data_IF_117989266739
#
_entry.id   IF_117989266739
#
_cell.length_a   1.000
_cell.length_b   1.000
_cell.length_c   1.000
_cell.angle_alpha   90.00
_cell.angle_beta   90.00
_cell.angle_gamma   90.00
#
_symmetry.space_group_name_H-M   'P 1'
#
loop_
_entity.id
_entity.type
_entity.pdbx_description
1 polymer ?
#
# COMPACT_ATOMS: atom_id res chain seq x y z
N UNK A 1 0.11 4.61 8.66
CA UNK A 1 -0.32 3.34 8.21
C UNK A 1 -1.63 2.67 8.88
N UNK A 2 -2.40 1.99 7.76
CA UNK A 2 -3.53 1.88 8.51
C UNK A 2 -4.68 1.42 7.70
N UNK A 3 -5.91 0.94 7.83
CA UNK A 3 -7.01 1.15 6.90
C UNK A 3 -8.02 2.26 7.22
N UNK A 4 -7.70 2.77 6.09
CA UNK A 4 -8.45 4.16 5.94
C UNK A 4 -9.90 3.93 5.43
N UNK A 5 -10.54 2.81 5.25
CA UNK A 5 -11.68 2.84 5.03
C UNK A 5 -12.13 3.71 3.53
N UNK A 6 -11.13 4.22 2.79
CA UNK A 6 -11.31 5.26 1.85
C UNK A 6 -10.41 4.90 0.25
N UNK A 7 -10.93 5.34 -0.62
CA UNK A 7 -10.60 5.11 -2.39
C UNK A 7 -9.39 5.89 -2.58
N UNK A 8 -8.85 5.79 -3.12
CA UNK A 8 -7.54 6.57 -3.70
C UNK A 8 -8.30 7.93 -4.60
N UNK A 9 -8.07 8.93 -4.65
CA UNK A 9 -8.10 10.28 -5.01
C UNK A 9 -9.95 10.42 -4.25
N UNK A 10 -10.26 10.17 -3.14
CA UNK A 10 -11.19 10.80 -2.50
C UNK A 10 -10.85 11.81 -1.28
N UNK A 11 -11.66 12.73 -0.99
CA UNK A 11 -11.33 14.46 -0.08
C UNK A 11 -10.85 13.52 1.15
N UNK A 12 -10.79 12.42 1.44
CA UNK A 12 -10.19 11.75 3.08
C UNK A 12 -8.54 11.17 2.53
N UNK A 13 -8.44 10.93 1.47
CA UNK A 13 -7.32 10.27 1.14
C UNK A 13 -6.43 11.35 0.89
N UNK A 14 -7.01 12.53 -0.06
CA UNK A 14 -6.41 13.50 -0.62
C UNK A 14 -5.87 14.40 0.50
N UNK A 15 -6.20 14.66 1.17
CA UNK A 15 -5.57 14.96 2.49
C UNK A 15 -4.13 14.51 3.00
N UNK A 16 -4.60 13.25 3.39
CA UNK A 16 -3.01 12.60 3.52
C UNK A 16 -2.16 12.14 2.73
N UNK A 17 -2.83 12.37 1.22
CA UNK A 17 -1.80 12.11 0.17
C UNK A 17 -1.09 13.32 -0.29
N UNK A 18 -1.77 14.57 0.16
CA UNK A 18 -1.04 15.38 -0.38
C UNK A 18 0.09 16.18 0.51
N UNK A 19 0.56 15.70 1.42
CA UNK A 19 1.62 16.05 2.31
C UNK A 19 2.68 14.92 2.30
N UNK A 20 1.98 13.58 2.18
CA UNK A 20 2.88 12.18 2.05
C UNK A 20 2.66 11.26 0.94
N UNK A 21 3.62 10.59 0.77
CA UNK A 21 3.34 9.95 -0.57
C UNK A 21 2.91 8.36 0.01
N UNK A 22 1.75 7.81 -0.93
CA UNK A 22 1.46 6.70 -0.85
C UNK A 22 2.40 5.15 -1.32
N UNK A 23 2.86 4.87 -0.47
CA UNK A 23 3.84 3.52 -0.59
C UNK A 23 3.58 2.71 -1.96
N UNK A 24 2.48 2.11 -1.96
CA UNK A 24 1.73 1.83 -3.42
C UNK A 24 1.43 2.25 -4.51
N UNK A 25 1.31 3.24 -4.67
CA UNK A 25 1.25 4.04 -5.88
C UNK A 25 2.75 4.64 -6.36
N UNK A 26 3.61 5.14 -5.45
CA UNK A 26 5.38 5.30 -5.42
C UNK A 26 5.89 4.28 -5.85
N UNK A 27 5.78 2.82 -5.34
CA UNK A 27 6.44 1.89 -5.96
C UNK A 27 5.93 1.41 -7.35
N UNK A 28 4.64 1.48 -7.46
CA UNK A 28 3.97 1.03 -8.98
C UNK A 28 4.23 2.11 -10.21
N UNK A 29 4.36 3.17 -9.68
CA UNK A 29 5.10 4.45 -11.25
C UNK A 29 6.96 3.97 -11.10
N UNK A 30 7.60 3.24 -10.02
CA UNK A 30 8.99 3.12 -9.92
C UNK A 30 9.24 1.94 -10.57
N UNK A 31 7.87 1.25 -10.76
CA UNK A 31 7.87 -0.81 -11.26
C UNK A 31 8.50 -1.51 -10.32
N UNK A 32 8.50 -1.23 -8.90
CA UNK A 32 8.88 -1.43 -7.68
C UNK A 32 7.56 -2.29 -7.17
N UNK A 33 6.42 -2.43 -7.20
CA UNK A 33 5.17 -2.76 -6.47
C UNK A 33 5.07 -4.25 -7.06
N UNK A 34 4.67 -5.25 -6.55
CA UNK A 34 4.10 -7.11 -6.41
C UNK A 34 2.80 -7.04 -6.31
N UNK A 35 1.63 -7.43 -6.46
CA UNK A 35 0.55 -8.15 -5.90
C UNK A 35 0.46 -9.20 -6.58
N UNK A 36 -0.29 -9.98 -6.04
CA UNK A 36 -0.69 -11.66 -6.27
C UNK A 36 -2.52 -11.20 -7.11
N UNK A 37 -2.91 -9.65 -6.79
CA UNK A 37 -4.03 -9.92 -7.67
C UNK A 37 -4.03 -8.32 -8.72
N UNK A 38 -2.77 -7.92 -8.91
CA UNK A 38 -2.43 -6.76 -9.81
C UNK A 38 -2.88 -5.63 -9.76
N UNK A 39 -3.70 -5.46 -8.59
CA UNK A 39 -4.15 -4.10 -8.56
C UNK A 39 -3.94 -3.45 -7.31
N UNK A 40 -3.19 -4.37 -6.32
CA UNK A 40 -2.64 -3.31 -4.70
C UNK A 40 -4.13 -3.81 -3.89
N UNK A 41 -5.24 -3.76 -4.28
CA UNK A 41 -6.41 -3.74 -3.54
C UNK A 41 -6.06 -5.05 -2.48
N UNK A 42 -6.71 -4.34 -1.24
CA UNK A 42 -6.19 -5.10 -0.13
C UNK A 42 -7.73 -5.78 0.22
N UNK A 43 -9.00 -4.96 0.16
CA UNK A 43 -10.01 -5.90 0.55
C UNK A 43 -11.29 -5.81 -0.52
N UNK A 44 -11.20 -7.02 -1.19
CA UNK A 44 -12.37 -7.48 -2.35
C UNK A 44 -11.70 -6.40 -3.46
N UNK A 45 -11.93 -5.73 -4.04
CA UNK A 45 -11.59 -5.02 -5.44
C UNK A 45 -11.24 -3.38 -4.69
N UNK A 46 -11.16 -3.28 -3.39
CA UNK A 46 -11.11 -2.19 -2.40
C UNK A 46 -9.62 -1.85 -2.14
N UNK A 47 -9.40 -0.35 -2.08
CA UNK A 47 -7.26 -0.37 -1.63
C UNK A 47 -7.58 0.58 -0.23
N UNK A 48 -8.04 0.09 0.47
CA UNK A 48 -8.48 0.79 1.49
C UNK A 48 -7.19 1.00 2.62
N UNK A 49 -6.27 0.25 2.52
CA UNK A 49 -4.78 0.02 3.71
C UNK A 49 -4.06 0.00 3.37
N UNK A 50 -3.30 2.02 3.82
CA UNK A 50 -2.07 2.23 3.30
C UNK A 50 -0.67 2.53 4.19
N UNK A 51 0.22 2.65 3.44
CA UNK A 51 1.25 2.91 4.25
C UNK A 51 1.62 4.14 3.58
N UNK A 52 1.84 5.47 4.37
CA UNK A 52 2.01 6.45 3.85
C UNK A 52 3.26 7.19 4.62
N UNK A 53 4.17 7.92 3.72
CA UNK A 53 5.44 7.98 4.25
C UNK A 53 6.13 9.49 3.63
N UNK A 54 7.00 10.24 4.07
CA UNK A 54 7.45 11.54 3.68
C UNK A 54 8.73 11.43 2.94
N UNK A 55 8.54 11.62 2.03
CA UNK A 55 9.70 11.68 0.61
C UNK A 55 10.78 12.86 0.97
N UNK A 56 10.61 13.65 2.45
CA UNK A 56 11.68 14.71 2.47
C UNK A 56 12.53 13.58 3.95
N UNK A 57 12.73 12.20 4.18
CA UNK A 57 13.18 12.18 5.17
C UNK A 57 14.04 11.15 4.73
N UNK A 58 15.27 10.59 6.28
CA UNK A 58 15.82 9.23 5.51
C UNK A 58 15.25 8.06 4.95
N UNK A 59 14.16 7.76 5.21
CA UNK A 59 13.13 6.34 4.35
C UNK A 59 13.44 7.28 2.76
N UNK A 60 14.07 5.71 2.26
CA UNK A 60 13.43 5.52 0.71
C UNK A 60 13.30 4.18 0.05
N UNK A 61 11.96 4.39 0.07
CA UNK A 61 11.16 3.24 -0.63
C UNK A 61 11.62 1.80 -1.25
N UNK A 62 11.89 1.34 -1.37
CA UNK A 62 12.88 -0.44 -2.60
C UNK A 62 11.55 -0.73 -2.74
N UNK A 63 10.72 -1.22 -2.42
CA UNK A 63 9.59 -2.48 -2.79
C UNK A 63 8.08 -2.08 -1.73
N UNK A 64 6.79 -2.30 -2.59
CA UNK A 64 6.00 -2.51 -2.49
C UNK A 64 5.28 -3.62 -2.64
N UNK A 65 4.91 -4.55 -1.61
CA UNK A 65 3.92 -5.87 -1.68
C UNK A 65 2.63 -6.05 -1.45
N UNK A 66 1.37 -6.75 -2.27
CA UNK A 66 0.64 -7.19 -1.38
C UNK A 66 0.61 -8.85 -1.56
N UNK A 67 0.75 -9.74 -0.39
CA UNK A 67 0.90 -10.78 -0.86
C UNK A 67 -0.07 -11.72 -1.06
N UNK A 68 -0.17 -12.98 -1.95
CA UNK A 68 -0.87 -13.47 -1.28
C UNK A 68 -0.94 -14.69 -0.18
N UNK A 69 -1.62 -14.00 0.95
CA UNK A 69 -1.83 -14.51 2.48
C UNK A 69 -2.23 -15.97 2.32
N UNK A 70 -2.89 -16.67 1.27
CA UNK A 70 -3.92 -17.36 1.43
C UNK A 70 -3.06 -18.85 2.14
N UNK A 71 -3.42 -19.90 2.83
CA UNK A 71 -3.22 -20.82 3.30
C UNK A 71 -4.37 -22.00 3.47
N UNK A 72 -4.36 -22.82 2.61
CA UNK A 72 -5.02 -24.24 1.32
C UNK A 72 -6.67 -23.45 1.43
N UNK A 73 -6.06 -21.98 0.52
CA UNK A 73 -7.20 -21.44 0.37
C UNK A 73 -8.21 -20.22 0.95
N UNK A 74 -7.85 -20.51 2.54
CA UNK A 74 -8.39 -19.46 3.93
C UNK A 74 -7.61 -18.56 3.62
N UNK A 75 -8.40 -17.08 3.57
CA UNK A 75 -7.64 -16.15 4.05
C UNK A 75 -7.32 -15.49 5.26
N UNK A 76 -6.55 -15.12 6.07
CA UNK A 76 -5.92 -15.11 7.64
C UNK A 76 -7.22 -13.76 7.98
N UNK A 77 -7.38 -13.05 7.37
CA UNK A 77 -8.02 -11.61 7.63
C UNK A 77 -9.27 -11.50 6.35
N UNK A 78 -9.88 -10.71 6.60
CA UNK A 78 -10.57 -9.97 5.35
C UNK A 78 -9.95 -9.05 4.34
N UNK A 79 -9.18 -8.48 5.09
CA UNK A 79 -7.80 -8.04 4.29
C UNK A 79 -6.60 -7.96 4.36
N UNK A 80 -6.00 -7.80 3.09
CA UNK A 80 -4.97 -8.25 2.47
C UNK A 80 -3.90 -7.46 3.05
N UNK A 81 -2.19 -7.94 3.31
CA UNK A 81 -1.62 -6.95 3.87
C UNK A 81 -0.74 -5.92 3.04
N UNK A 82 -0.38 -4.81 3.52
CA UNK A 82 0.56 -3.74 2.48
C UNK A 82 2.22 -4.05 3.18
N UNK A 83 2.91 -4.67 2.37
CA UNK A 83 4.36 -4.99 3.00
C UNK A 83 5.28 -3.70 1.95
N UNK A 84 5.63 -2.47 2.76
CA UNK A 84 6.33 -1.82 1.90
C UNK A 84 7.98 -1.76 2.90
N UNK A 85 8.68 -1.76 2.13
CA UNK A 85 10.13 -2.16 2.71
C UNK A 85 10.90 -0.87 2.24
N UNK A 86 11.44 -0.20 3.36
CA UNK A 86 12.10 1.37 3.20
C UNK A 86 14.05 0.99 3.71
N UNK A 87 14.71 1.48 2.98
CA UNK A 87 15.84 1.74 3.76
C UNK A 87 15.97 3.34 4.16
N UNK A 88 16.70 2.87 5.49
CA UNK A 88 17.60 4.01 6.37
C UNK A 88 18.82 4.88 5.70
N UNK A 89 18.91 5.90 5.55
CA UNK A 89 19.96 6.49 5.51
C UNK A 89 20.74 7.32 6.35
#
# INVERSE_FOLDING_TARGET
MGDFNTWPGTSDYDIIASPLLDAWAAAFDAGAATSYNGTGATHGTSRFDYAFFSGVTALSLTSVDVPDTRVNGVYPSDHDPVVAVFTVR
#
